data_IF_100416051873
#
_entry.id   IF_100416051873
#
_cell.length_a   1.000
_cell.length_b   1.000
_cell.length_c   1.000
_cell.angle_alpha   90.00
_cell.angle_beta   90.00
_cell.angle_gamma   90.00
#
_symmetry.space_group_name_H-M   'P 1'
#
loop_
_entity.id
_entity.type
_entity.pdbx_description
1 polymer ?
#
# COMPACT_ATOMS: atom_id res chain seq x y z
N UNK A 1 -19.85 -5.12 -5.32
CA UNK A 1 -18.73 -4.39 -5.28
C UNK A 1 -17.86 -4.52 -6.28
N UNK A 2 -16.95 -3.02 -6.41
CA UNK A 2 -16.63 -3.48 -8.09
C UNK A 2 -14.77 -3.48 -7.75
N UNK A 3 -14.47 -4.22 -6.67
CA UNK A 3 -13.10 -4.45 -6.26
C UNK A 3 -13.09 -5.97 -5.92
N UNK A 4 -11.76 -6.37 -6.43
CA UNK A 4 -11.87 -8.33 -6.14
C UNK A 4 -11.74 -8.54 -4.62
N UNK A 5 -12.57 -9.57 -4.37
CA UNK A 5 -12.98 -9.75 -3.44
C UNK A 5 -11.74 -11.21 -2.75
N UNK A 6 -11.37 -11.41 -1.17
CA UNK A 6 -10.22 -12.01 -0.67
C UNK A 6 -10.81 -12.54 0.55
N UNK A 7 -11.08 -13.99 -0.02
CA UNK A 7 -12.29 -14.92 1.69
C UNK A 7 -10.72 -15.08 2.29
N UNK A 8 -10.29 -14.89 3.73
CA UNK A 8 -9.78 -15.24 4.51
C UNK A 8 -10.08 -16.93 5.46
N UNK A 9 -10.01 -17.65 4.95
CA UNK A 9 -9.94 -19.05 5.99
C UNK A 9 -9.52 -19.35 6.96
N UNK A 10 -9.90 -19.73 8.01
CA UNK A 10 -9.38 -20.49 9.15
C UNK A 10 -10.21 -20.95 9.94
N UNK A 11 -9.63 -22.81 10.36
CA UNK A 11 -10.38 -23.33 11.20
C UNK A 11 -11.27 -24.21 10.27
N UNK A 12 -12.43 -23.57 9.93
CA UNK A 12 -13.94 -24.50 8.99
C UNK A 12 -13.37 -23.95 7.57
N UNK A 13 -13.18 -24.80 7.02
CA UNK A 13 -12.39 -25.01 5.63
C UNK A 13 -14.19 -24.89 4.46
N UNK A 14 -15.35 -25.32 5.08
CA UNK A 14 -16.51 -25.21 4.90
C UNK A 14 -17.36 -24.44 4.20
N UNK A 15 -16.26 -23.24 4.78
CA UNK A 15 -16.77 -21.95 4.42
C UNK A 15 -15.48 -21.34 3.23
N UNK A 16 -15.12 -22.42 3.00
CA UNK A 16 -14.53 -21.86 1.41
C UNK A 16 -15.13 -22.31 0.31
N UNK A 17 -16.00 -23.14 0.56
CA UNK A 17 -16.60 -23.84 -0.99
C UNK A 17 -17.69 -22.79 -1.05
N UNK A 18 -18.69 -22.46 0.14
CA UNK A 18 -19.85 -21.10 0.16
C UNK A 18 -18.91 -19.94 -0.47
N UNK A 19 -17.60 -19.53 -0.40
CA UNK A 19 -16.85 -18.46 -0.93
C UNK A 19 -16.90 -18.45 -2.12
N UNK A 20 -16.33 -19.93 -2.65
CA UNK A 20 -16.28 -20.17 -4.15
C UNK A 20 -17.32 -20.10 -5.03
N UNK A 21 -18.78 -20.89 -4.05
CA UNK A 21 -19.90 -20.81 -4.92
C UNK A 21 -20.41 -19.19 -4.82
N UNK A 22 -20.34 -18.65 -4.12
CA UNK A 22 -20.66 -16.98 -4.25
C UNK A 22 -19.81 -16.17 -4.87
N UNK A 23 -19.17 -16.55 -5.77
CA UNK A 23 -17.76 -16.29 -6.86
C UNK A 23 -16.87 -15.03 -6.05
N UNK A 24 -16.30 -15.43 -4.90
CA UNK A 24 -15.31 -14.71 -4.03
C UNK A 24 -13.95 -15.01 -5.21
N UNK A 25 -13.10 -13.93 -5.68
CA UNK A 25 -11.95 -13.65 -6.49
C UNK A 25 -10.59 -14.11 -6.17
N UNK A 26 -10.89 -14.68 -4.76
CA UNK A 26 -9.47 -15.29 -3.81
C UNK A 26 -9.82 -15.62 -2.70
N UNK A 27 -9.05 -17.01 -2.54
CA UNK A 27 -9.34 -17.67 -1.16
C UNK A 27 -7.78 -17.34 -0.64
N UNK A 28 -7.73 -17.42 0.76
CA UNK A 28 -6.45 -17.51 1.66
C UNK A 28 -7.08 -18.73 2.22
N UNK A 29 -5.69 -19.07 2.74
CA UNK A 29 -5.59 -20.31 3.34
C UNK A 29 -4.56 -20.37 4.61
N UNK A 30 -4.83 -20.71 5.73
CA UNK A 30 -3.62 -20.23 6.64
C UNK A 30 -3.09 -21.89 6.91
N UNK A 31 -1.99 -22.52 6.40
CA UNK A 31 -0.91 -24.08 7.28
C UNK A 31 -1.44 -24.13 8.57
N UNK A 32 -1.42 -23.25 9.55
CA UNK A 32 -1.53 -23.58 11.16
C UNK A 32 -3.06 -23.13 11.87
N UNK A 33 -4.00 -23.00 10.63
CA UNK A 33 -5.20 -23.41 10.88
C UNK A 33 -6.21 -24.09 9.87
N UNK A 34 -5.60 -25.15 9.39
CA UNK A 34 -5.97 -25.66 8.54
C UNK A 34 -6.01 -27.15 9.24
N UNK A 35 -7.34 -28.04 9.27
CA UNK A 35 -7.11 -28.85 10.25
C UNK A 35 -7.54 -30.18 9.66
N UNK A 36 -7.51 -30.28 8.14
CA UNK A 36 -7.99 -31.54 7.24
C UNK A 36 -7.40 -31.30 6.17
N UNK A 37 -6.16 -32.24 5.72
CA UNK A 37 -5.30 -32.47 4.20
C UNK A 37 -5.99 -32.59 3.00
N UNK A 38 -7.45 -33.50 3.49
CA UNK A 38 -8.59 -34.21 2.16
C UNK A 38 -9.53 -33.20 2.16
N UNK A 39 -9.84 -32.27 3.41
CA UNK A 39 -11.08 -31.44 3.24
C UNK A 39 -10.17 -29.95 2.33
N UNK A 40 -9.10 -29.75 2.69
CA UNK A 40 -8.13 -28.54 1.63
C UNK A 40 -7.85 -28.96 0.68
N UNK A 41 -7.72 -30.54 0.14
CA UNK A 41 -7.42 -31.05 -1.26
C UNK A 41 -8.53 -30.89 -1.97
N UNK A 42 -10.06 -30.78 -1.60
CA UNK A 42 -11.53 -30.79 -2.23
C UNK A 42 -11.23 -29.35 -2.43
N UNK A 43 -11.05 -28.51 -1.66
CA UNK A 43 -11.32 -26.71 -1.38
C UNK A 43 -10.04 -26.54 -2.57
N UNK A 44 -9.28 -27.16 -2.85
CA UNK A 44 -8.25 -26.94 -3.98
C UNK A 44 -8.60 -27.48 -5.72
N UNK A 45 -9.10 -28.48 -5.33
CA UNK A 45 -9.83 -28.62 -6.63
C UNK A 45 -11.08 -28.07 -6.69
N UNK A 46 -11.81 -27.28 -6.25
CA UNK A 46 -12.87 -26.51 -6.70
C UNK A 46 -12.31 -25.12 -6.81
N UNK A 47 -11.22 -24.65 -6.57
CA UNK A 47 -10.65 -23.46 -6.54
C UNK A 47 -10.39 -23.32 -8.17
N UNK A 48 -9.52 -24.86 -8.43
CA UNK A 48 -8.89 -25.36 -9.86
C UNK A 48 -9.80 -25.21 -10.82
N UNK A 49 -11.07 -25.38 -10.54
CA UNK A 49 -11.85 -25.36 -11.07
C UNK A 49 -12.62 -24.50 -12.01
N UNK A 50 -12.53 -23.59 -11.12
CA UNK A 50 -13.21 -22.19 -11.26
C UNK A 50 -12.33 -20.71 -11.50
N UNK A 51 -10.79 -21.74 -11.88
CA UNK A 51 -9.48 -20.97 -11.79
C UNK A 51 -9.47 -19.65 -10.77
N UNK A 52 -9.88 -19.76 -9.71
CA UNK A 52 -9.68 -18.88 -8.49
C UNK A 52 -8.11 -18.93 -7.95
N UNK A 53 -7.41 -18.09 -7.49
CA UNK A 53 -6.31 -17.84 -7.01
C UNK A 53 -6.25 -18.76 -5.93
N UNK A 54 -5.29 -19.28 -5.05
CA UNK A 54 -5.37 -19.50 -3.88
C UNK A 54 -3.78 -18.55 -3.23
N UNK A 55 -4.41 -17.75 -1.88
CA UNK A 55 -2.82 -17.41 -1.14
C UNK A 55 -2.58 -18.51 0.33
N UNK A 56 -1.20 -18.82 0.18
CA UNK A 56 -0.83 -19.71 1.02
C UNK A 56 -0.04 -18.53 1.92
N UNK A 57 -0.94 -18.41 3.70
CA UNK A 57 -0.63 -17.26 4.03
C UNK A 57 -0.20 -17.94 5.66
N UNK A 58 1.31 -17.83 5.78
CA UNK A 58 1.91 -18.48 7.31
C UNK A 58 1.99 -17.17 7.73
N UNK A 59 1.28 -17.40 9.16
CA UNK A 59 2.33 -16.37 10.17
C UNK A 59 2.05 -17.25 11.71
N UNK A 60 3.60 -16.13 11.92
CA UNK A 60 4.54 -17.13 12.95
C UNK A 60 3.42 -17.04 14.43
N UNK A 61 2.21 -16.47 14.78
CA UNK A 61 1.58 -16.71 15.82
C UNK A 61 0.56 -18.07 15.59
N UNK A 62 0.12 -18.66 14.09
CA UNK A 62 -0.24 -19.93 13.93
C UNK A 62 0.48 -20.80 13.38
N UNK A 63 2.01 -21.02 13.61
CA UNK A 63 2.79 -21.71 12.86
C UNK A 63 2.58 -22.85 13.50
N UNK A 64 2.35 -24.03 12.92
CA UNK A 64 1.90 -25.70 13.40
C UNK A 64 3.18 -26.04 14.11
N UNK A 65 3.08 -26.72 15.58
CA UNK A 65 4.10 -27.15 16.35
C UNK A 65 5.18 -27.87 15.43
N UNK A 66 4.99 -28.72 14.70
CA UNK A 66 5.44 -29.47 13.72
C UNK A 66 6.82 -28.47 13.08
N UNK A 67 7.05 -27.24 13.06
CA UNK A 67 8.04 -26.36 12.28
C UNK A 67 8.59 -25.76 13.81
N UNK A 68 9.83 -25.41 13.39
CA UNK A 68 10.91 -24.41 14.15
C UNK A 68 10.25 -22.85 14.04
N UNK A 69 10.10 -22.56 15.27
CA UNK A 69 9.36 -21.10 15.32
C UNK A 69 10.38 -19.63 15.11
N UNK A 70 11.07 -20.01 14.02
CA UNK A 70 12.50 -19.32 13.21
C UNK A 70 11.94 -19.18 11.77
N UNK A 71 12.52 -18.29 10.99
CA UNK A 71 12.60 -17.78 9.84
C UNK A 71 12.86 -18.88 8.81
N UNK A 72 13.41 -20.11 9.06
CA UNK A 72 13.66 -21.37 8.46
C UNK A 72 12.14 -22.03 8.77
N UNK A 73 11.40 -22.22 9.47
CA UNK A 73 10.45 -23.25 9.66
C UNK A 73 9.36 -22.04 9.18
N UNK A 74 9.22 -21.02 9.45
CA UNK A 74 8.27 -20.55 8.43
C UNK A 74 8.27 -20.62 6.86
N UNK A 75 9.29 -20.41 6.29
CA UNK A 75 10.05 -20.83 5.27
C UNK A 75 9.66 -21.87 4.33
N UNK A 76 10.20 -22.88 5.61
CA UNK A 76 10.15 -24.11 5.48
C UNK A 76 8.10 -24.80 5.47
N UNK A 77 7.30 -24.52 6.09
CA UNK A 77 5.92 -24.22 6.30
C UNK A 77 5.14 -23.83 5.05
N UNK A 78 5.91 -22.69 4.63
CA UNK A 78 5.19 -22.17 3.58
C UNK A 78 5.70 -23.44 1.94
N UNK A 79 6.70 -23.40 1.73
CA UNK A 79 7.00 -24.45 0.97
C UNK A 79 5.73 -25.83 0.67
N UNK A 80 6.01 -26.39 1.76
CA UNK A 80 5.63 -27.64 2.17
C UNK A 80 3.92 -27.53 1.65
N UNK A 81 3.21 -26.22 2.14
CA UNK A 81 2.10 -25.78 1.68
C UNK A 81 1.74 -25.87 0.05
N UNK A 82 2.97 -25.18 -0.65
CA UNK A 82 3.02 -24.89 -1.87
C UNK A 82 2.78 -26.12 -2.98
N UNK A 83 4.02 -27.04 -2.31
CA UNK A 83 4.22 -28.13 -3.42
C UNK A 83 3.19 -28.95 -2.64
N UNK A 84 2.86 -29.36 -1.57
CA UNK A 84 1.25 -29.93 -1.86
C UNK A 84 0.47 -29.49 -2.49
N UNK A 85 -0.04 -28.32 -2.79
CA UNK A 85 -0.98 -28.14 -3.34
C UNK A 85 -0.72 -28.37 -5.35
N UNK A 86 0.90 -28.37 -5.23
CA UNK A 86 1.43 -28.31 -6.75
C UNK A 86 1.00 -29.94 -7.27
N UNK A 87 1.36 -31.04 -6.07
CA UNK A 87 1.20 -32.47 -6.37
C UNK A 87 0.12 -32.40 -6.93
N UNK A 88 -1.04 -31.52 -5.91
CA UNK A 88 -2.56 -31.80 -6.63
C UNK A 88 -2.66 -31.05 -8.23
N UNK A 89 -1.86 -30.22 -8.56
CA UNK A 89 -1.62 -30.13 -10.03
C UNK A 89 -2.18 -28.78 -10.03
N UNK A 90 -2.40 -28.03 -9.26
CA UNK A 90 -2.48 -26.52 -9.01
C UNK A 90 -1.57 -25.52 -8.88
N UNK A 91 -1.56 -24.28 -9.27
CA UNK A 91 -0.12 -23.75 -9.57
C UNK A 91 -0.95 -21.97 -9.33
N UNK A 92 -1.84 -21.44 -9.52
CA UNK A 92 -2.13 -19.89 -9.42
C UNK A 92 -2.37 -19.66 -7.69
N UNK A 93 -1.06 -19.43 -7.36
CA UNK A 93 -0.66 -19.48 -5.90
C UNK A 93 -0.35 -17.96 -6.12
N UNK A 94 0.01 -17.26 -4.05
CA UNK A 94 0.21 -16.24 -3.89
C UNK A 94 0.70 -16.67 -2.28
N UNK A 95 1.98 -16.34 -1.80
CA UNK A 95 2.50 -16.88 -1.02
C UNK A 95 2.50 -15.51 0.37
N UNK A 96 2.72 -15.66 1.54
CA UNK A 96 2.98 -14.87 2.41
C UNK A 96 3.15 -15.34 3.57
N UNK A 97 4.62 -14.78 3.85
CA UNK A 97 4.91 -15.04 5.10
C UNK A 97 4.86 -13.77 5.81
N UNK A 98 4.20 -13.78 6.95
CA UNK A 98 3.86 -12.31 8.48
C UNK A 98 4.95 -12.99 9.65
N UNK A 99 5.52 -12.03 9.24
CA UNK A 99 6.02 -11.57 11.25
C UNK A 99 5.69 -10.45 11.94
N UNK A 100 5.85 -11.12 13.43
CA UNK A 100 5.46 -8.98 14.00
C UNK A 100 6.91 -8.53 14.42
N UNK A 101 7.79 -9.11 14.05
CA UNK A 101 9.24 -8.39 13.76
C UNK A 101 9.39 -8.20 12.76
N UNK A 102 9.96 -7.13 12.48
CA UNK A 102 10.35 -6.22 10.67
C UNK A 102 11.05 -7.18 10.34
N UNK A 103 12.58 -7.51 10.92
CA UNK A 103 13.47 -8.38 10.72
C UNK A 103 13.49 -9.65 10.15
N UNK A 104 12.64 -9.99 10.98
CA UNK A 104 12.66 -11.50 10.99
C UNK A 104 11.14 -11.32 9.25
N UNK A 105 10.74 -10.41 9.32
CA UNK A 105 9.47 -10.71 7.89
C UNK A 105 10.29 -10.54 7.13
N UNK A 106 11.16 -9.24 6.66
CA UNK A 106 12.40 -9.14 5.58
C UNK A 106 12.90 -10.43 5.41
N UNK A 107 14.06 -10.62 6.03
CA UNK A 107 14.68 -12.25 6.11
C UNK A 107 13.50 -13.53 5.68
N UNK A 108 12.66 -13.76 6.13
CA UNK A 108 11.80 -14.68 5.96
C UNK A 108 11.33 -14.63 4.61
N UNK A 109 11.15 -13.36 3.76
CA UNK A 109 10.29 -13.49 2.50
C UNK A 109 11.54 -13.19 1.64
N UNK A 110 12.55 -12.91 1.83
CA UNK A 110 14.12 -13.08 1.17
C UNK A 110 14.34 -14.66 0.83
N UNK A 111 14.65 -15.08 1.40
CA UNK A 111 14.49 -16.74 1.89
C UNK A 111 13.11 -17.40 1.20
N UNK A 112 11.83 -17.16 1.42
CA UNK A 112 10.91 -17.50 0.82
C UNK A 112 10.91 -17.23 -1.07
N UNK A 113 11.52 -16.14 -1.54
CA UNK A 113 11.98 -15.53 -2.52
C UNK A 113 13.05 -16.46 -3.76
N UNK A 114 14.16 -16.83 -2.90
CA UNK A 114 15.32 -17.54 -3.36
C UNK A 114 14.49 -19.44 -3.53
N UNK A 115 13.61 -19.47 -3.10
CA UNK A 115 12.77 -20.62 -3.63
C UNK A 115 12.09 -20.66 -4.03
N UNK A 116 11.23 -20.16 -4.85
CA UNK A 116 9.76 -20.19 -5.24
C UNK A 116 9.58 -18.87 -6.40
N UNK A 117 8.75 -18.71 -7.53
CA UNK A 117 8.69 -17.84 -8.48
C UNK A 117 7.21 -17.18 -8.19
N UNK A 118 6.85 -17.35 -7.56
CA UNK A 118 4.79 -17.28 -6.78
C UNK A 118 5.18 -15.49 -6.41
N UNK A 119 4.08 -14.92 -6.73
CA UNK A 119 4.08 -13.87 -6.30
C UNK A 119 3.68 -13.77 -5.16
N UNK A 120 4.39 -13.02 -3.89
CA UNK A 120 4.60 -12.79 -2.86
C UNK A 120 3.65 -11.64 -2.16
N UNK A 121 2.95 -11.65 -1.34
CA UNK A 121 1.74 -10.84 -0.69
C UNK A 121 2.60 -10.02 0.97
N UNK A 122 3.23 -9.07 0.76
CA UNK A 122 4.33 -8.84 2.22
C UNK A 122 3.40 -7.95 3.16
N UNK A 123 3.89 -8.06 4.03
CA UNK A 123 3.31 -7.33 5.24
C UNK A 123 3.63 -7.93 6.58
N UNK A 124 3.78 -6.51 7.54
CA UNK A 124 4.24 -7.00 9.03
C UNK A 124 2.45 -6.65 9.74
N UNK A 125 2.30 -8.09 10.48
CA UNK A 125 1.37 -8.29 11.42
C UNK A 125 1.71 -8.30 12.60
N UNK A 126 0.16 -7.77 13.49
CA UNK A 126 0.49 -6.84 14.64
C UNK A 126 1.12 -6.02 14.63
N UNK A 127 1.65 -4.71 13.80
CA UNK A 127 2.00 -3.84 13.83
C UNK A 127 1.43 -2.91 15.45
N UNK A 128 0.25 -3.04 15.72
CA UNK A 128 -0.21 -1.82 16.47
C UNK A 128 -0.67 -0.87 16.02
N UNK A 129 -1.42 -0.16 16.66
CA UNK A 129 -2.24 1.21 16.51
C UNK A 129 -0.97 2.52 16.47
N UNK A 130 -1.71 3.76 15.49
CA UNK A 130 -1.08 4.89 15.43
C UNK A 130 0.15 4.85 14.67
N UNK A 131 0.74 6.21 15.52
CA UNK A 131 2.59 6.40 14.51
C UNK A 131 3.15 5.30 15.27
N UNK A 132 2.77 4.12 16.23
CA UNK A 132 3.81 3.56 16.51
C UNK A 132 3.70 2.23 15.22
N UNK A 133 2.36 1.76 14.81
CA UNK A 133 1.89 0.38 13.82
C UNK A 133 2.55 1.45 12.80
N UNK A 134 2.67 2.62 12.09
CA UNK A 134 2.83 2.86 11.24
C UNK A 134 4.46 2.86 10.91
N UNK A 135 4.97 3.16 12.03
CA UNK A 135 6.35 3.43 11.71
C UNK A 135 7.39 1.63 11.67
N UNK A 136 6.61 1.10 12.58
CA UNK A 136 7.00 -0.55 12.16
C UNK A 136 6.75 -1.27 10.75
N UNK A 137 5.74 -0.98 10.58
CA UNK A 137 5.14 -1.72 9.42
C UNK A 137 5.91 -0.51 7.65
N UNK A 138 6.44 0.89 8.31
CA UNK A 138 7.41 1.71 7.41
C UNK A 138 8.49 0.27 7.16
N UNK A 139 8.88 0.19 8.10
CA UNK A 139 10.64 0.01 8.07
C UNK A 139 10.87 -1.40 7.50
N UNK A 140 9.64 -2.35 8.04
CA UNK A 140 9.66 -3.75 7.32
C UNK A 140 9.36 -3.73 5.83
N UNK A 141 8.21 -3.52 5.70
CA UNK A 141 7.99 -2.59 3.83
C UNK A 141 8.98 -2.37 3.09
N UNK A 142 9.82 -1.29 3.62
CA UNK A 142 10.47 -0.40 2.56
C UNK A 142 11.92 -1.25 2.66
N UNK A 143 12.37 -2.11 3.51
CA UNK A 143 13.25 -3.16 3.77
C UNK A 143 12.97 -4.23 2.55
N UNK A 144 12.10 -4.85 2.65
CA UNK A 144 12.32 -5.89 2.06
C UNK A 144 11.88 -5.20 -0.13
N UNK A 145 10.68 -4.04 0.17
CA UNK A 145 10.35 -3.63 -1.24
C UNK A 145 11.64 -3.13 -2.08
N UNK A 146 12.62 -2.96 -1.03
CA UNK A 146 14.00 -1.91 -1.75
C UNK A 146 14.83 -3.01 -2.35
N UNK A 147 14.63 -4.56 -2.02
CA UNK A 147 15.66 -5.43 -2.37
C UNK A 147 14.49 -6.48 -3.70
N UNK A 148 13.12 -5.42 -4.09
CA UNK A 148 12.50 -6.43 -5.05
C UNK A 148 11.92 -7.41 -5.09
N UNK A 149 11.10 -7.53 -3.28
CA UNK A 149 10.32 -8.23 -2.68
C UNK A 149 9.10 -7.86 -2.52
N UNK A 150 8.32 -8.74 -2.99
CA UNK A 150 6.75 -8.49 -2.96
C UNK A 150 5.75 -7.55 -3.57
N UNK A 151 4.86 -8.42 -4.28
CA UNK A 151 3.96 -8.13 -5.27
C UNK A 151 2.55 -7.60 -5.30
N UNK A 152 2.17 -7.73 -3.98
CA UNK A 152 1.04 -7.14 -3.16
C UNK A 152 1.84 -6.49 -1.53
N UNK A 153 0.82 -5.24 -0.74
CA UNK A 153 1.93 -5.19 0.35
C UNK A 153 -0.12 -4.79 1.04
N UNK A 154 0.56 -5.40 2.38
CA UNK A 154 -0.65 -4.93 3.60
C UNK A 154 -0.29 -4.47 4.72
N UNK A 155 -0.37 -3.22 5.06
CA UNK A 155 -0.14 -2.70 6.20
C UNK A 155 -1.69 -3.00 7.14
N UNK A 156 -0.77 -3.88 8.52
CA UNK A 156 -1.69 -4.34 9.59
C UNK A 156 -1.94 -3.68 10.83
N UNK A 157 -2.68 -2.69 10.85
CA UNK A 157 -2.50 -1.18 12.03
C UNK A 157 -4.13 -1.90 12.35
N UNK A 158 -3.96 -1.23 14.33
CA UNK A 158 -5.59 -1.52 14.66
C UNK A 158 -6.00 -0.01 14.88
N UNK A 159 -7.13 0.00 13.92
CA UNK A 159 -7.65 1.42 13.93
C UNK A 159 -8.78 1.02 12.35
N UNK A 160 -9.05 2.57 11.60
CA UNK A 160 -9.64 1.57 10.32
C UNK A 160 -9.26 1.58 9.31
N UNK A 161 -9.29 0.71 8.83
CA UNK A 161 -8.75 0.03 7.42
C UNK A 161 -8.69 0.60 6.63
N UNK A 162 -8.94 2.27 6.76
CA UNK A 162 -9.11 3.39 5.93
C UNK A 162 -7.09 3.73 5.90
N UNK A 163 -7.03 3.89 7.09
CA UNK A 163 -5.35 4.28 7.66
C UNK A 163 -4.47 3.04 7.02
N UNK A 164 -4.37 2.08 6.95
CA UNK A 164 -4.01 0.74 6.14
C UNK A 164 -3.52 0.91 5.21
N UNK A 165 -4.73 1.55 4.58
CA UNK A 165 -4.64 1.83 2.63
C UNK A 165 -3.83 2.87 2.28
N UNK A 166 -4.13 4.21 3.12
CA UNK A 166 -3.25 5.48 3.42
C UNK A 166 -1.69 5.60 3.41
N UNK A 167 -1.51 4.38 4.25
CA UNK A 167 -0.12 4.37 5.28
C UNK A 167 0.74 3.55 3.96
N UNK A 168 -0.50 2.58 3.12
CA UNK A 168 0.52 1.65 2.13
C UNK A 168 1.04 2.52 0.80
N UNK A 169 -0.16 3.36 0.59
CA UNK A 169 0.29 4.11 -0.48
C UNK A 169 1.92 5.17 -0.10
N UNK A 170 1.78 5.58 0.60
CA UNK A 170 2.56 6.34 1.19
C UNK A 170 3.94 5.87 1.33
N UNK A 171 4.19 4.82 1.55
CA UNK A 171 5.23 3.56 1.66
C UNK A 171 5.58 3.77 0.38
N UNK A 172 4.63 3.12 -0.52
CA UNK A 172 4.96 2.72 -1.93
C UNK A 172 5.77 4.19 -2.48
N UNK A 173 5.02 5.09 -2.53
CA UNK A 173 5.21 6.37 -3.07
C UNK A 173 6.77 6.98 -2.30
N UNK A 174 6.74 6.78 -1.22
CA UNK A 174 8.19 6.90 -0.68
C UNK A 174 9.14 6.52 -1.25
N UNK A 175 9.09 4.96 -1.49
CA UNK A 175 10.17 4.36 -2.55
C UNK A 175 9.81 4.77 -3.82
N UNK A 176 9.80 5.42 -4.47
CA UNK A 176 9.45 5.91 -5.82
C UNK A 176 8.61 4.20 -6.53
N UNK A 177 7.51 3.27 -5.81
CA UNK A 177 7.22 2.28 -6.70
C UNK A 177 5.86 2.62 -6.99
N UNK A 178 5.18 3.38 -6.54
CA UNK A 178 3.87 4.04 -7.05
C UNK A 178 3.52 5.25 -6.83
N UNK A 179 2.91 6.01 -7.81
CA UNK A 179 2.73 7.44 -8.02
C UNK A 179 1.23 8.03 -7.92
N UNK A 180 0.37 7.60 -6.71
CA UNK A 180 -1.11 7.75 -6.50
C UNK A 180 -1.05 8.97 -5.43
N UNK A 181 -2.18 10.27 -6.02
CA UNK A 181 -2.44 11.42 -4.96
C UNK A 181 -1.05 12.18 -4.73
N UNK A 182 -1.60 13.40 -4.15
CA UNK A 182 -0.88 14.68 -3.62
C UNK A 182 0.65 13.91 -2.73
N UNK A 183 1.66 14.39 -2.87
CA UNK A 183 2.98 14.54 -2.76
C UNK A 183 3.09 15.18 -1.86
N UNK A 184 2.53 15.92 -0.52
CA UNK A 184 2.94 16.89 0.73
C UNK A 184 4.43 17.07 0.79
N UNK A 185 5.14 18.27 0.30
CA UNK A 185 6.21 18.50 0.59
C UNK A 185 6.53 19.80 1.48
N UNK A 186 6.75 19.82 2.75
CA UNK A 186 6.67 20.72 3.88
C UNK A 186 7.97 20.72 4.33
N UNK A 187 7.89 21.87 4.56
CA UNK A 187 9.59 22.12 5.14
C UNK A 187 9.09 21.81 6.44
N UNK A 188 10.34 21.48 8.15
CA UNK A 188 9.83 21.40 9.56
C UNK A 188 9.92 23.09 9.67
N UNK A 189 9.26 23.46 11.03
CA UNK A 189 9.03 24.67 11.32
C UNK A 189 10.80 25.11 11.66
N UNK A 190 11.00 26.25 11.99
CA UNK A 190 12.02 26.89 12.29
C UNK A 190 12.05 28.22 13.06
N UNK A 191 13.32 28.90 13.23
CA UNK A 191 12.82 29.87 13.53
C UNK A 191 12.75 31.12 12.82
N UNK A 192 12.88 30.70 11.58
CA UNK A 192 12.54 31.76 9.94
C UNK A 192 10.84 31.66 9.91
N UNK A 193 10.01 30.47 10.85
CA UNK A 193 8.77 30.67 10.51
C UNK A 193 7.81 31.55 11.01
N UNK A 194 7.17 32.40 10.12
CA UNK A 194 6.82 33.53 10.13
C UNK A 194 5.01 33.48 10.44
N UNK A 195 4.45 32.16 9.81
CA UNK A 195 3.45 31.95 10.14
C UNK A 195 2.92 30.46 10.87
N UNK A 196 1.84 30.58 11.28
CA UNK A 196 0.92 29.16 11.73
C UNK A 196 1.03 27.94 10.31
N UNK A 197 2.02 27.57 9.83
CA UNK A 197 2.39 26.60 8.94
C UNK A 197 1.88 25.29 9.28
N UNK A 198 1.58 24.63 10.56
CA UNK A 198 0.93 23.57 10.79
C UNK A 198 -0.71 23.46 10.44
N UNK A 199 -1.45 24.64 10.91
CA UNK A 199 -2.38 24.82 10.33
C UNK A 199 -2.61 24.69 8.86
N UNK A 200 -1.79 25.70 7.93
CA UNK A 200 -2.15 25.68 6.89
C UNK A 200 -1.87 24.42 6.28
N UNK A 201 -0.39 23.48 6.60
CA UNK A 201 -0.36 22.22 6.04
C UNK A 201 -1.96 21.25 5.73
N UNK A 202 -2.35 21.42 7.30
CA UNK A 202 -3.27 20.77 7.68
C UNK A 202 -4.51 20.94 6.75
N UNK A 203 -5.06 22.57 6.68
CA UNK A 203 -5.97 22.80 5.65
C UNK A 203 -5.88 22.14 4.21
N UNK A 204 -4.77 22.63 3.71
CA UNK A 204 -4.36 21.98 2.22
C UNK A 204 -4.40 20.23 2.05
N UNK A 205 -3.66 19.48 3.11
CA UNK A 205 -4.01 18.03 3.21
C UNK A 205 -5.51 17.53 3.20
N UNK A 206 -6.17 18.19 4.25
CA UNK A 206 -7.57 17.94 4.48
C UNK A 206 -8.67 18.12 2.56
N UNK A 207 -7.81 19.12 2.25
CA UNK A 207 -8.61 19.76 0.72
C UNK A 207 -8.59 18.89 0.34
N UNK A 208 -6.97 18.64 0.04
CA UNK A 208 -6.72 17.37 -1.50
C UNK A 208 -6.58 15.97 -0.75
N UNK A 209 -7.04 15.13 0.30
CA UNK A 209 -6.80 13.92 0.82
C UNK A 209 -7.69 13.34 -0.71
N UNK A 210 -8.74 13.68 -1.43
CA UNK A 210 -9.36 12.83 -2.59
C UNK A 210 -8.96 12.58 -3.61
N UNK A 211 -7.82 13.86 -4.15
CA UNK A 211 -7.14 13.97 -5.04
C UNK A 211 -6.30 12.75 -5.21
N UNK A 212 -6.61 12.02 -6.24
CA UNK A 212 -5.65 10.42 -6.79
C UNK A 212 -4.87 10.70 -7.95
N UNK A 213 -4.57 11.98 -8.89
CA UNK A 213 -3.62 12.14 -9.68
C UNK A 213 -2.11 12.32 -9.13
N UNK A 214 -1.07 11.69 -9.41
CA UNK A 214 0.19 12.39 -9.24
C UNK A 214 0.74 13.50 -9.12
N UNK A 215 0.79 14.49 -8.25
CA UNK A 215 1.29 15.41 -8.15
C UNK A 215 2.18 16.12 -6.66
N UNK A 216 3.14 16.74 -6.71
CA UNK A 216 4.33 17.37 -5.87
C UNK A 216 3.67 18.51 -5.76
N UNK A 217 3.32 19.27 -4.69
CA UNK A 217 2.67 20.37 -3.61
C UNK A 217 3.52 20.28 -2.59
N UNK A 218 4.20 21.90 -2.90
CA UNK A 218 5.22 22.38 -1.52
C UNK A 218 4.40 23.04 -0.79
N UNK A 219 4.69 23.21 0.62
CA UNK A 219 4.31 24.09 1.44
C UNK A 219 5.35 24.28 2.39
N UNK A 220 5.83 25.55 2.29
CA UNK A 220 6.93 26.29 2.74
C UNK A 220 6.53 27.37 3.81
N UNK A 221 7.39 27.39 5.03
CA UNK A 221 6.48 28.14 6.06
C UNK A 221 7.94 29.62 5.78
N UNK A 222 8.76 29.80 4.89
CA UNK A 222 9.48 30.56 4.71
C UNK A 222 9.70 30.89 3.22
N UNK A 223 10.09 32.29 2.58
CA UNK A 223 9.58 32.94 1.26
C UNK A 223 11.80 32.81 1.23
N UNK A 224 12.58 32.20 1.72
CA UNK A 224 13.87 32.29 1.98
C UNK A 224 14.43 31.32 0.73
N UNK A 225 14.15 30.02 1.61
CA UNK A 225 14.37 28.25 1.07
C UNK A 225 13.36 28.07 0.22
N UNK A 226 12.22 28.58 0.56
CA UNK A 226 10.65 27.84 -0.02
C UNK A 226 11.29 27.63 -1.51
N UNK A 227 11.47 28.89 -2.20
CA UNK A 227 11.22 29.12 -3.47
C UNK A 227 12.17 27.84 -4.32
N UNK A 228 13.32 27.73 -3.48
CA UNK A 228 14.40 26.63 -3.80
C UNK A 228 14.42 25.29 -3.90
N UNK A 229 14.04 25.15 -2.46
CA UNK A 229 13.83 23.74 -1.65
C UNK A 229 12.52 23.07 -2.98
N UNK A 230 11.92 24.06 -3.37
CA UNK A 230 10.20 23.36 -3.98
C UNK A 230 10.73 23.47 -5.54
N UNK A 231 11.66 23.71 -5.98
CA UNK A 231 11.71 23.77 -7.40
C UNK A 231 11.20 22.74 -7.85
N UNK A 232 11.63 21.17 -7.53
CA UNK A 232 10.90 20.48 -7.64
C UNK A 232 9.77 20.01 -7.74
N UNK A 233 8.71 20.52 -7.16
CA UNK A 233 7.41 20.35 -6.45
C UNK A 233 6.59 21.19 -8.15
N UNK A 234 5.99 20.45 -8.81
CA UNK A 234 4.66 20.77 -9.44
C UNK A 234 4.25 22.01 -9.01
N UNK A 235 3.98 22.55 -8.46
CA UNK A 235 3.65 23.94 -7.09
C UNK A 235 3.66 23.73 -5.99
N UNK A 236 3.33 25.11 -5.74
CA UNK A 236 3.48 24.86 -4.16
C UNK A 236 3.64 26.30 -3.49
N UNK A 237 3.39 26.56 -2.31
CA UNK A 237 3.36 27.96 -1.73
C UNK A 237 4.38 28.11 -0.50
N UNK A 238 4.85 29.58 -0.85
CA UNK A 238 6.50 29.92 0.28
C UNK A 238 5.62 31.35 0.95
N UNK A 239 5.25 31.23 2.24
CA UNK A 239 4.89 31.87 3.01
C UNK A 239 6.12 33.12 3.38
N UNK A 240 5.41 34.33 3.82
CA UNK A 240 6.31 34.71 4.67
C UNK A 240 5.23 35.64 5.52
N UNK A 241 5.57 36.88 6.68
CA UNK A 241 4.13 37.40 7.63
C UNK A 241 3.25 37.54 7.15
N UNK A 242 3.29 38.26 6.38
CA UNK A 242 1.93 38.73 5.13
C UNK A 242 1.20 38.43 4.45
N UNK A 243 2.22 37.61 3.74
CA UNK A 243 1.85 37.48 1.83
C UNK A 243 2.52 35.92 2.15
N UNK A 244 2.25 35.70 0.48
CA UNK A 244 2.53 34.14 0.16
C UNK A 244 2.36 34.28 -1.45
N UNK A 245 4.00 33.35 -1.54
CA UNK A 245 4.40 33.46 -2.87
C UNK A 245 3.83 31.69 -3.48
N UNK A 246 3.05 32.15 -4.47
CA UNK A 246 2.51 30.81 -5.18
C UNK A 246 3.15 30.74 -6.68
N UNK A 247 3.54 29.64 -6.61
CA UNK A 247 4.43 28.95 -8.15
C UNK A 247 4.20 27.97 -8.09
N UNK A 248 4.06 27.97 -10.14
CA UNK A 248 3.96 26.45 -10.38
C UNK A 248 4.95 25.94 -11.43
N UNK A 249 6.23 24.77 -10.98
CA UNK A 249 6.99 24.20 -11.82
C UNK A 249 8.24 25.37 -11.78
N UNK A 250 8.36 25.97 -10.52
CA UNK A 250 9.34 27.08 -10.03
C UNK A 250 9.33 28.35 -10.43
N UNK A 251 8.14 28.55 -11.47
CA UNK A 251 7.86 29.86 -11.85
C UNK A 251 6.95 30.56 -10.62
N UNK A 252 7.07 32.12 -10.53
CA UNK A 252 6.04 32.55 -9.64
C UNK A 252 4.90 33.23 -10.55
N UNK A 253 3.97 32.44 -9.73
CA UNK A 253 2.38 32.90 -10.54
C UNK A 253 2.00 34.15 -10.18
N UNK A 254 2.75 34.97 -8.99
CA UNK A 254 1.93 35.70 -7.84
C UNK A 254 2.21 35.77 -6.49
N UNK A 255 2.11 37.06 -5.98
CA UNK A 255 2.35 37.12 -4.14
C UNK A 255 0.65 37.24 -3.91
N UNK A 256 0.29 36.63 -3.18
CA UNK A 256 -1.03 36.58 -2.63
C UNK A 256 -1.18 37.13 -1.09
N UNK A 257 -1.93 37.43 -0.59
CA UNK A 257 -2.47 36.40 1.19
C UNK A 257 -1.88 34.87 1.63
N UNK A 258 -2.26 35.18 2.75
CA UNK A 258 -2.18 33.41 2.99
C UNK A 258 -3.19 33.05 2.85
N UNK A 259 -3.95 33.31 2.91
CA UNK A 259 -5.79 32.01 2.43
C UNK A 259 -6.00 32.77 1.32
N UNK A 260 -5.76 33.24 0.37
CA UNK A 260 -5.93 33.50 -1.14
C UNK A 260 -4.90 32.39 -1.53
N UNK A 261 -3.36 32.51 -1.42
CA UNK A 261 -3.13 31.64 -1.71
C UNK A 261 -3.23 30.25 -1.41
N UNK A 262 -3.53 29.56 -0.43
CA UNK A 262 -4.09 28.03 -0.14
C UNK A 262 -5.45 27.61 -0.71
N UNK A 263 -6.22 28.60 -1.12
CA UNK A 263 -7.52 28.86 -1.42
C UNK A 263 -7.10 28.64 -3.76
N UNK A 264 -6.12 29.46 -4.17
CA UNK A 264 -5.52 29.25 -5.15
C UNK A 264 -4.67 27.60 -5.59
N UNK A 265 -3.93 27.36 -4.88
CA UNK A 265 -3.27 26.28 -5.05
C UNK A 265 -4.00 25.04 -4.40
N UNK A 266 -5.15 25.22 -4.20
CA UNK A 266 -6.03 23.94 -3.62
C UNK A 266 -7.19 24.16 -4.89
N UNK A 267 -7.85 24.99 -5.46
CA UNK A 267 -8.04 25.03 -6.97
C UNK A 267 -7.46 24.55 -8.09
N UNK A 268 -6.05 24.97 -8.37
CA UNK A 268 -5.24 24.25 -9.45
C UNK A 268 -5.07 22.82 -9.32
N UNK A 269 -4.69 22.60 -7.74
CA UNK A 269 -4.12 20.87 -7.83
C UNK A 269 -6.13 20.57 -8.28
N UNK A 270 -7.14 20.29 -7.90
CA UNK A 270 -8.03 20.06 -8.29
C UNK A 270 -8.59 20.08 -9.73
N UNK A 271 -8.26 21.55 -10.17
CA UNK A 271 -8.44 21.04 -11.77
C UNK A 271 -7.35 20.78 -12.25
N UNK A 272 -6.64 20.51 -12.24
CA UNK A 272 -5.37 19.13 -13.20
C UNK A 272 -5.99 17.90 -12.61
N UNK A 273 -6.70 17.53 -11.53
CA UNK A 273 -7.25 16.21 -10.91
C UNK A 273 -8.59 15.80 -12.28
N UNK A 274 -9.43 17.14 -12.35
CA UNK A 274 -10.87 17.18 -13.61
C UNK A 274 -9.80 16.69 -14.71
N UNK A 275 -8.90 17.20 -15.30
CA UNK A 275 -8.50 17.58 -16.86
C UNK A 275 -7.63 16.25 -17.06
N UNK A 276 -6.94 15.56 -16.00
CA UNK A 276 -6.78 14.11 -16.16
C UNK A 276 -7.41 12.66 -15.93
N UNK A 277 -8.89 13.18 -15.25
CA UNK A 277 -9.59 12.59 -14.69
C UNK A 277 -10.28 12.18 -16.62
N UNK A 278 -10.59 13.48 -17.27
CA UNK A 278 -11.10 13.33 -18.61
C UNK A 278 -10.38 12.15 -19.31
N UNK A 279 -9.08 12.69 -19.19
CA UNK A 279 -8.16 12.12 -20.22
C UNK A 279 -7.88 10.57 -19.95
N UNK A 280 -8.40 10.01 -18.99
CA UNK A 280 -7.93 8.60 -18.00
C UNK A 280 -9.64 8.34 -18.60
N UNK A 281 -10.34 8.45 -18.23
CA UNK A 281 -11.78 7.94 -19.14
C UNK A 281 -11.38 7.60 -20.27
N UNK A 282 -11.26 8.44 -21.24
CA UNK A 282 -11.03 8.04 -22.51
C UNK A 282 -9.88 6.82 -23.11
N UNK A 283 -8.81 6.75 -21.94
CA UNK A 283 -7.50 5.81 -21.89
C UNK A 283 -8.14 4.58 -21.74
N UNK A 284 -9.28 3.92 -20.52
CA UNK A 284 -9.99 3.43 -20.05
C UNK A 284 -11.02 2.83 -20.88
N UNK A 285 -11.53 3.35 -21.42
CA UNK A 285 -12.42 2.88 -22.95
C UNK A 285 -11.64 2.42 -24.06
N UNK A 286 -10.35 3.10 -24.20
CA UNK A 286 -9.73 2.93 -25.35
C UNK A 286 -8.72 1.23 -24.95
N UNK A 287 -8.82 0.58 -24.06
CA UNK A 287 -8.16 -0.19 -23.28
C UNK A 287 -9.17 -1.74 -23.58
N UNK A 288 -9.99 -1.46 -23.60
CA UNK A 288 -10.78 -2.62 -24.01
C UNK A 288 -11.27 -3.07 -25.11
N UNK A 289 -10.80 -2.67 -26.85
CA UNK A 289 -11.02 -3.03 -27.99
C UNK A 289 -10.18 -3.78 -28.39
N UNK A 290 -8.82 -3.75 -27.91
CA UNK A 290 -7.93 -4.86 -29.04
C UNK A 290 -7.05 -6.05 -28.02
N UNK A 291 -8.20 -7.23 -28.54
CA UNK A 291 -7.82 -8.10 -28.98
C UNK A 291 -8.93 -9.24 -29.52
N UNK A 292 -9.13 -8.80 -31.10
CA UNK A 292 -9.99 -10.01 -31.97
C UNK A 292 -9.01 -10.50 -32.76
#
# INVERSE_FOLDING_TARGET
>A
VSIPIIADLHFDLSLGFIALEMGVDKIRINPGTVPNREILKKLVMEAKARNIPIRVGVNKGSLPDSYSKDKEGLVRCALDYVKLIEDWGYNNLVVSIKSSDPEETVEANKLLASHLQYPISLGVTEAGGGWRGIVKSSVGLALALKDGIGDTVRVSLTGDPVMEVKVAYEILRSLGLRSRGVNLIACPTCGRCQVDLESYYQEIESALEEVTIPIDVAVMGCSVNGPGEAKLADCGIAFGKDKAVFFIKGKIVGTFEPKEAIERLISFVKEEAERSGDENVSAFLLSTERDT
#
